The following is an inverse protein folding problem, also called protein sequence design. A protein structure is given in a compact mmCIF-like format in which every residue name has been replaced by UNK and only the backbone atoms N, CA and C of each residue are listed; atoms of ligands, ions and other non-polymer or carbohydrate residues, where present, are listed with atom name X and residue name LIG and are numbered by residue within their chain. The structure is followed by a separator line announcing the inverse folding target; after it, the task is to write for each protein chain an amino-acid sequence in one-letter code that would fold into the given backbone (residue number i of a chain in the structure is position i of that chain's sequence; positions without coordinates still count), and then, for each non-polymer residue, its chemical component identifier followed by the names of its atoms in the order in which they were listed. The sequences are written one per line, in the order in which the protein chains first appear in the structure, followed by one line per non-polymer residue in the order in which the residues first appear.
data_IF_465827766003
#
_entry.id   IF_465827766003
#
_cell.length_a   1.000
_cell.length_b   1.000
_cell.length_c   1.000
_cell.angle_alpha   90.00
_cell.angle_beta   90.00
_cell.angle_gamma   90.00
#
_symmetry.space_group_name_H-M   'P 1'
#
loop_
_entity.id
_entity.type
_entity.pdbx_description
1 polymer ?
#
# COMPACT_ATOMS: atom_id res chain seq x y z
N UNK A 1 -2.95 2.90 -36.90
CA UNK A 1 -4.37 2.78 -36.37
C UNK A 1 -4.91 3.15 -34.49
N UNK A 2 -5.10 3.59 -33.69
CA UNK A 2 -5.38 3.98 -32.20
C UNK A 2 -6.40 2.79 -32.26
N UNK A 3 -6.05 2.43 -30.81
CA UNK A 3 -6.45 0.90 -30.03
C UNK A 3 -7.17 1.27 -29.26
N UNK A 4 -8.37 1.43 -29.73
CA UNK A 4 -9.50 2.13 -28.66
C UNK A 4 -10.23 1.60 -27.84
N UNK A 5 -10.34 1.25 -26.42
CA UNK A 5 -10.58 0.63 -25.16
C UNK A 5 -11.28 0.82 -24.40
N UNK A 6 -12.18 0.38 -23.83
CA UNK A 6 -13.10 1.23 -22.89
C UNK A 6 -12.22 1.30 -21.50
N UNK A 7 -12.08 2.62 -20.89
CA UNK A 7 -11.22 2.68 -19.55
C UNK A 7 -12.38 1.97 -18.51
N UNK A 8 -11.42 1.03 -17.51
CA UNK A 8 -12.27 0.55 -16.43
C UNK A 8 -11.90 2.07 -15.25
N UNK A 9 -11.50 2.36 -15.18
CA UNK A 9 -11.07 3.93 -14.25
C UNK A 9 -11.81 4.81 -14.28
N UNK A 10 -11.64 5.62 -15.90
CA UNK A 10 -12.43 6.76 -16.04
C UNK A 10 -14.21 6.68 -16.85
N UNK A 11 -14.34 5.80 -17.00
CA UNK A 11 -15.85 4.99 -17.92
C UNK A 11 -15.46 5.36 -19.10
N UNK A 12 -14.37 6.23 -19.71
CA UNK A 12 -14.60 6.82 -21.17
C UNK A 12 -13.73 5.84 -21.86
N UNK A 13 -14.17 5.26 -23.31
CA UNK A 13 -13.21 5.43 -24.11
C UNK A 13 -11.53 6.13 -24.64
N UNK A 14 -10.80 5.69 -24.58
CA UNK A 14 -9.69 6.28 -25.25
C UNK A 14 -8.63 5.05 -25.87
N UNK A 15 -7.13 5.73 -26.35
CA UNK A 15 -6.17 4.67 -26.69
C UNK A 15 -5.69 3.81 -25.51
N UNK A 16 -5.68 2.69 -26.32
CA UNK A 16 -5.22 1.69 -25.09
C UNK A 16 -3.74 1.99 -24.63
N UNK A 17 -3.22 2.64 -25.30
CA UNK A 17 -1.53 3.06 -25.13
C UNK A 17 -1.22 4.30 -24.22
N UNK A 18 -2.62 4.73 -24.66
CA UNK A 18 -2.25 6.45 -23.67
C UNK A 18 -2.53 5.92 -22.53
N UNK A 19 -1.83 6.36 -21.29
CA UNK A 19 -2.14 6.47 -20.42
C UNK A 19 -3.92 6.76 -19.57
N UNK A 20 -4.35 6.28 -18.54
CA UNK A 20 -5.50 6.79 -18.63
C UNK A 20 -5.13 8.19 -17.47
N UNK A 21 -5.70 9.69 -18.03
CA UNK A 21 -5.07 10.68 -17.12
C UNK A 21 -5.81 10.43 -16.00
N UNK A 22 -6.81 10.35 -15.30
CA UNK A 22 -7.58 10.29 -14.41
C UNK A 22 -6.32 8.98 -13.42
N UNK A 23 -6.14 8.22 -14.04
CA UNK A 23 -4.84 7.11 -13.14
C UNK A 23 -3.59 8.02 -13.31
N UNK A 24 -3.43 9.05 -13.53
CA UNK A 24 -2.09 9.68 -13.88
C UNK A 24 -1.89 10.49 -12.49
N UNK A 25 -3.21 11.58 -12.43
CA UNK A 25 -3.47 11.99 -11.57
C UNK A 25 -3.65 11.56 -9.92
N UNK A 26 -4.50 10.64 -10.28
CA UNK A 26 -4.30 9.67 -8.59
C UNK A 26 -3.25 9.37 -8.51
N UNK A 27 -2.19 8.92 -8.87
CA UNK A 27 -0.83 8.24 -8.76
C UNK A 27 -0.15 9.79 -8.36
N UNK A 28 -0.18 10.65 -9.14
CA UNK A 28 0.37 12.02 -8.82
C UNK A 28 0.22 12.59 -7.32
N UNK A 29 -0.87 12.15 -7.09
CA UNK A 29 -1.75 12.62 -5.93
C UNK A 29 -1.50 11.79 -4.44
N UNK A 30 -1.02 10.10 -4.84
CA UNK A 30 -0.74 9.35 -4.01
C UNK A 30 0.65 9.51 -3.55
N UNK A 31 1.46 9.69 -4.83
CA UNK A 31 2.82 10.44 -4.55
C UNK A 31 3.21 11.50 -3.70
N UNK A 32 2.49 12.34 -3.53
CA UNK A 32 2.60 13.60 -3.02
C UNK A 32 2.21 13.80 -1.27
N UNK A 33 1.35 13.03 -1.07
CA UNK A 33 0.94 11.87 0.36
C UNK A 33 1.77 11.89 0.98
N UNK A 34 2.65 10.51 0.46
CA UNK A 34 3.60 9.70 0.42
C UNK A 34 5.42 11.01 0.97
N UNK A 35 5.19 12.30 0.42
CA UNK A 35 6.26 13.30 1.18
C UNK A 35 6.04 14.06 1.98
N UNK A 36 4.62 13.80 2.54
CA UNK A 36 4.33 14.88 3.71
C UNK A 36 5.04 14.56 5.01
N UNK A 37 4.94 15.28 6.07
CA UNK A 37 5.85 15.35 7.10
C UNK A 37 4.84 14.08 8.08
N UNK A 38 3.27 14.14 7.90
CA UNK A 38 2.27 13.45 8.64
C UNK A 38 2.48 11.89 8.19
N UNK A 39 2.90 11.67 7.03
CA UNK A 39 3.06 10.18 6.59
C UNK A 39 4.04 9.53 6.78
N UNK A 40 5.76 10.42 6.95
CA UNK A 40 6.22 10.14 7.43
C UNK A 40 6.50 9.95 9.19
N UNK A 41 6.44 10.64 9.69
CA UNK A 41 6.00 10.25 11.35
C UNK A 41 4.80 9.02 11.65
N UNK A 42 3.69 8.96 10.71
CA UNK A 42 3.29 7.72 10.56
C UNK A 42 3.75 6.26 10.15
N UNK A 43 4.86 6.86 8.83
CA UNK A 43 5.41 5.53 8.68
C UNK A 43 6.43 4.74 9.76
N UNK A 44 6.62 5.71 10.91
CA UNK A 44 8.00 5.63 11.86
C UNK A 44 7.50 4.59 12.73
N UNK A 45 5.97 5.17 13.21
CA UNK A 45 5.06 5.17 14.20
C UNK A 45 4.57 3.62 13.92
N UNK A 46 3.92 3.49 12.75
CA UNK A 46 3.99 1.85 12.06
C UNK A 46 4.91 1.21 12.83
N UNK A 47 6.04 1.28 12.15
CA UNK A 47 7.15 0.35 12.24
C UNK A 47 7.42 -0.03 13.58
N UNK A 48 7.20 1.10 14.68
CA UNK A 48 7.71 1.02 16.24
C UNK A 48 6.99 -0.17 16.77
N UNK A 49 5.60 0.16 16.04
CA UNK A 49 4.39 -0.53 16.65
C UNK A 49 4.52 -2.17 16.24
N UNK A 50 5.17 -2.08 15.22
CA UNK A 50 5.67 -3.22 14.43
C UNK A 50 6.84 -4.02 15.07
N UNK A 51 7.44 -3.60 16.26
CA UNK A 51 8.43 -3.72 16.60
C UNK A 51 9.85 -4.07 15.62
N UNK A 52 9.46 -3.28 14.52
CA UNK A 52 10.71 -3.13 13.29
C UNK A 52 10.97 -4.79 12.59
N UNK A 53 9.59 -5.51 12.45
CA UNK A 53 9.57 -7.24 12.03
C UNK A 53 8.72 -6.70 10.90
N UNK A 54 8.78 -7.66 10.36
CA UNK A 54 8.08 -7.90 8.48
C UNK A 54 6.85 -8.24 9.25
N UNK A 55 5.57 -7.99 9.04
CA UNK A 55 4.15 -9.14 9.69
C UNK A 55 4.41 -10.45 8.98
N UNK A 56 4.70 -10.02 7.72
CA UNK A 56 4.12 -11.72 7.09
C UNK A 56 5.10 -12.82 7.50
N UNK A 57 6.63 -12.22 7.51
CA UNK A 57 7.75 -12.92 8.07
C UNK A 57 7.68 -13.81 9.71
N UNK A 58 6.88 -13.05 9.98
CA UNK A 58 6.96 -12.83 11.53
C UNK A 58 5.75 -14.20 11.63
N UNK A 59 4.55 -13.70 10.57
CA UNK A 59 3.69 -14.84 10.71
C UNK A 59 4.27 -16.07 10.17
N UNK A 60 4.87 -16.31 9.70
CA UNK A 60 5.58 -17.41 9.20
C UNK A 60 6.49 -18.09 10.07
N UNK A 61 7.00 -17.62 11.33
CA UNK A 61 7.66 -17.63 11.81
C UNK A 61 9.28 -17.18 11.92
N UNK A 62 9.56 -15.84 10.83
CA UNK A 62 10.74 -15.42 10.17
C UNK A 62 10.91 -14.18 11.21
N UNK A 63 12.36 -14.07 11.48
CA UNK A 63 12.52 -12.47 12.32
C UNK A 63 12.78 -11.97 11.36
N UNK A 64 12.30 -11.02 10.63
CA UNK A 64 13.01 -10.11 9.88
C UNK A 64 12.92 -8.84 10.07
N UNK A 65 14.11 -7.77 10.16
CA UNK A 65 13.95 -6.48 10.29
C UNK A 65 15.15 -5.67 9.30
N UNK A 66 15.08 -6.09 8.13
CA UNK A 66 15.58 -5.63 7.02
C UNK A 66 14.76 -5.08 6.00
N UNK A 67 14.91 -3.84 5.91
CA UNK A 67 14.81 -3.33 4.24
C UNK A 67 13.09 -2.82 4.46
N UNK A 68 12.66 -2.54 6.02
CA UNK A 68 11.16 -2.60 5.82
C UNK A 68 10.38 -1.19 5.36
N UNK A 69 9.32 -1.50 5.15
CA UNK A 69 8.57 -0.60 4.19
C UNK A 69 7.50 -0.37 5.08
N UNK A 70 6.54 0.40 5.36
CA UNK A 70 4.54 0.39 5.48
C UNK A 70 4.09 0.49 4.13
N UNK A 71 3.35 -0.68 3.92
CA UNK A 71 2.53 -0.67 2.47
C UNK A 71 0.83 -0.33 2.92
N UNK A 72 0.28 0.33 2.14
CA UNK A 72 -0.98 0.88 2.00
C UNK A 72 -1.93 -0.78 1.59
N UNK A 73 -2.22 -1.67 2.46
CA UNK A 73 -3.47 -2.32 2.15
C UNK A 73 -4.43 -2.00 1.28
N UNK A 74 -5.14 -1.10 1.02
CA UNK A 74 -5.77 -0.39 0.16
C UNK A 74 -4.86 1.03 -0.50
N UNK A 75 -4.65 0.55 -1.90
CA UNK A 75 -3.93 2.02 -2.74
C UNK A 75 -4.18 3.82 -2.27
N UNK A 76 -3.26 4.12 -1.94
CA UNK A 76 -3.51 5.66 -1.73
C UNK A 76 -4.48 6.03 -2.68
N UNK A 77 -3.70 5.72 -4.27
CA UNK A 77 -4.30 6.70 -5.68
C UNK A 77 -6.04 5.97 -5.37
N UNK A 78 -6.32 4.94 -5.03
CA UNK A 78 -7.96 4.49 -4.96
C UNK A 78 -8.76 5.19 -3.74
N UNK A 79 -7.81 5.03 -2.61
CA UNK A 79 -8.38 6.02 -1.43
C UNK A 79 -7.31 6.67 -0.56
N UNK A 80 -7.42 8.09 -0.90
CA UNK A 80 -6.43 8.71 -0.24
C UNK A 80 -7.48 9.06 1.42
N UNK A 81 -7.44 8.97 1.39
CA UNK A 81 -8.49 8.77 3.14
C UNK A 81 -7.94 8.02 3.75
N UNK A 82 -7.08 6.67 3.51
CA UNK A 82 -6.37 5.58 3.73
C UNK A 82 -4.99 6.06 4.51
N UNK A 83 -4.36 7.47 4.01
CA UNK A 83 -3.10 7.21 3.99
C UNK A 83 -2.60 7.31 5.84
N UNK A 84 -3.31 7.69 6.48
CA UNK A 84 -3.19 7.55 8.15
C UNK A 84 -3.82 6.67 8.58
N UNK A 85 -4.77 5.98 8.29
CA UNK A 85 -5.18 4.68 8.76
C UNK A 85 -4.63 3.44 9.17
N UNK A 86 -5.10 3.11 10.62
CA UNK A 86 -3.90 2.19 11.24
C UNK A 86 -4.10 0.76 10.50
N UNK A 87 -6.06 1.07 10.43
CA UNK A 87 -5.61 -0.13 10.16
C UNK A 87 -5.62 -1.05 8.59
N UNK A 88 -5.09 0.41 7.46
CA UNK A 88 -4.76 0.40 6.44
C UNK A 88 -3.12 0.40 6.02
N UNK A 89 -2.36 0.24 7.03
CA UNK A 89 -0.92 0.43 7.05
C UNK A 89 -0.31 -1.28 7.57
N UNK A 90 0.58 -1.85 7.22
CA UNK A 90 1.65 -2.82 7.15
C UNK A 90 2.72 -2.96 7.33
N UNK A 91 3.72 -3.26 7.96
CA UNK A 91 4.94 -2.96 7.62
C UNK A 91 5.51 -4.42 7.22
N UNK A 92 6.10 -4.21 6.08
CA UNK A 92 6.64 -5.42 5.38
C UNK A 92 8.26 -5.43 4.85
N UNK A 93 8.95 -6.79 4.19
CA UNK A 93 10.31 -6.23 3.96
C UNK A 93 10.08 -5.93 2.50
N UNK A 94 10.88 -5.70 1.86
CA UNK A 94 10.77 -5.17 -0.12
C UNK A 94 9.92 -6.49 -0.44
N UNK A 95 10.26 -7.96 -0.07
CA UNK A 95 9.88 -8.64 -0.66
C UNK A 95 8.61 -8.82 -0.77
N UNK A 96 8.08 -9.06 0.58
CA UNK A 96 6.28 -8.92 1.08
C UNK A 96 5.59 -7.59 0.51
N UNK A 97 6.11 -6.19 0.69
CA UNK A 97 5.75 -5.16 0.21
C UNK A 97 5.41 -5.54 -1.36
N UNK A 98 6.37 -6.46 -2.14
CA UNK A 98 6.38 -6.18 -3.73
C UNK A 98 5.19 -6.94 -4.22
N UNK A 99 5.09 -8.28 -3.59
CA UNK A 99 3.70 -9.30 -3.46
C UNK A 99 2.84 -8.72 -3.23
N UNK A 100 2.47 -8.07 -1.96
CA UNK A 100 1.39 -6.93 -1.76
C UNK A 100 0.98 -6.34 -3.09
N UNK A 101 1.97 -5.04 -2.98
CA UNK A 101 1.60 -4.46 -4.47
C UNK A 101 1.37 -5.35 -5.83
N UNK A 102 1.73 -6.52 -6.11
CA UNK A 102 1.22 -6.86 -7.27
C UNK A 102 -0.13 -7.64 -6.53
N UNK A 103 -0.49 -7.65 -5.84
CA UNK A 103 -1.88 -8.21 -5.64
C UNK A 103 -1.99 -10.04 -5.33
N UNK A 104 -0.29 -10.25 -5.10
CA UNK A 104 -0.17 -11.74 -4.78
C UNK A 104 -0.47 -11.80 -3.47
N UNK A 105 -0.55 -11.33 -2.44
CA UNK A 105 -0.71 -11.25 -0.77
C UNK A 105 -2.46 -10.89 -0.79
N UNK A 106 -3.41 -11.92 0.03
CA UNK A 106 -4.48 -11.14 0.21
C UNK A 106 -5.04 -9.92 1.10
N UNK A 107 -5.60 -9.12 0.69
CA UNK A 107 -5.47 -8.14 1.93
C UNK A 107 -6.33 -7.93 3.15
N UNK A 108 -7.14 -8.75 3.35
CA UNK A 108 -7.96 -9.35 4.37
C UNK A 108 -7.29 -9.98 5.01
N UNK A 109 -5.80 -10.76 4.79
CA UNK A 109 -4.82 -11.60 5.28
C UNK A 109 -4.52 -10.21 5.98
N UNK A 110 -3.64 -9.23 5.61
CA UNK A 110 -2.81 -8.65 5.52
C UNK A 110 -3.48 -7.47 6.73
N UNK A 111 -4.88 -7.36 6.51
CA UNK A 111 -5.63 -6.64 7.48
C UNK A 111 -5.42 -7.52 8.45
N UNK A 112 -6.15 -8.44 9.13
CA UNK A 112 -5.72 -9.39 10.56
C UNK A 112 -4.66 -9.02 10.57
N UNK A 113 -3.40 -9.35 10.26
CA UNK A 113 -2.16 -8.72 10.81
C UNK A 113 -1.98 -7.70 11.29
N UNK A 114 -2.34 -6.37 10.51
CA UNK A 114 -2.48 -5.71 11.05
C UNK A 114 -3.05 -5.04 12.50
N UNK A 115 -4.38 -5.82 12.53
CA UNK A 115 -5.15 -5.87 13.49
C UNK A 115 -4.54 -6.30 14.98
N UNK A 116 -3.69 -7.47 14.35
CA UNK A 116 -2.98 -8.70 15.57
C UNK A 116 -2.21 -7.03 16.15
N UNK A 117 -1.37 -6.63 15.42
CA UNK A 117 -0.28 -5.62 15.74
C UNK A 117 -0.82 -4.21 17.11
N UNK A 118 -2.01 -3.77 16.41
CA UNK A 118 -2.56 -3.04 17.67
C UNK A 118 -3.47 -3.36 18.54
N UNK A 119 -3.76 -4.91 18.71
CA UNK A 119 -4.10 -5.55 20.19
C UNK A 119 -3.20 -5.75 20.70
N UNK A 120 -1.98 -5.51 20.42
CA UNK A 120 -0.54 -6.01 21.44
C UNK A 120 0.25 -5.49 21.83
N UNK A 121 -0.84 -4.01 22.22
CA UNK A 121 0.21 -2.94 22.82
C UNK A 121 -0.58 -3.40 24.59
#
# INVERSE_FOLDING_TARGET
MARLKACSICGRIHDANIRCMRAVRADAQAHSLRQTNKWHSKSLEIRERSHWLCAVCLDNGIINHESLEVHHIEKLRDNPSGLLEDENLICLCTTHHKLADEGQIDADYLRKLAQKRDDFI
#
